data_IF_980804090818
#
_entry.id   IF_980804090818
#
_cell.length_a   1.000
_cell.length_b   1.000
_cell.length_c   1.000
_cell.angle_alpha   90.00
_cell.angle_beta   90.00
_cell.angle_gamma   90.00
#
_symmetry.space_group_name_H-M   'P 1'
#
loop_
_entity.id
_entity.type
_entity.pdbx_description
1 polymer ?
#
# COMPACT_ATOMS: atom_id res chain seq x y z
N UNK A 1 -15.25 16.82 3.62
CA UNK A 1 -14.31 15.52 4.11
C UNK A 1 -12.99 16.14 3.62
N UNK A 2 -12.05 16.77 3.19
CA UNK A 2 -11.16 17.26 3.09
C UNK A 2 -10.82 18.24 4.34
N UNK A 3 -11.84 18.63 5.29
CA UNK A 3 -11.63 19.50 6.37
C UNK A 3 -11.55 18.22 7.64
N UNK A 4 -12.45 16.96 7.79
CA UNK A 4 -12.80 15.76 8.05
C UNK A 4 -10.84 15.47 8.52
N UNK A 5 -10.35 15.19 7.32
CA UNK A 5 -8.71 14.46 6.88
C UNK A 5 -7.86 15.54 7.24
N UNK A 6 -7.82 16.24 6.95
CA UNK A 6 -7.36 17.49 7.42
C UNK A 6 -6.88 17.61 9.39
N UNK A 7 -8.56 17.75 9.90
CA UNK A 7 -8.43 17.23 11.23
C UNK A 7 -7.64 15.96 11.78
N UNK A 8 -7.74 15.10 10.92
CA UNK A 8 -7.00 13.88 10.96
C UNK A 8 -5.53 13.43 10.96
N UNK A 9 -5.29 13.76 9.96
CA UNK A 9 -3.61 14.64 10.39
C UNK A 9 -3.17 15.80 11.06
N UNK A 10 -3.40 16.73 11.37
CA UNK A 10 -3.18 17.62 12.52
C UNK A 10 -3.72 17.26 13.50
N UNK A 11 -4.38 16.01 14.26
CA UNK A 11 -5.01 15.58 15.92
C UNK A 11 -3.68 14.42 15.73
N UNK A 12 -2.73 14.02 14.77
CA UNK A 12 -2.03 13.01 15.10
C UNK A 12 -3.20 11.77 14.91
N UNK A 13 -2.83 10.66 14.14
CA UNK A 13 -3.68 9.71 13.70
C UNK A 13 -3.36 8.60 14.88
N UNK A 14 -2.54 8.66 15.93
CA UNK A 14 -2.54 8.11 17.28
C UNK A 14 -3.37 8.39 18.33
N UNK A 15 -3.19 10.00 18.46
CA UNK A 15 -4.16 10.39 19.23
C UNK A 15 -5.50 10.63 19.37
N UNK A 16 -6.02 10.36 17.58
CA UNK A 16 -7.35 9.94 17.71
C UNK A 16 -7.53 8.37 17.95
N UNK A 17 -6.59 7.94 17.84
CA UNK A 17 -6.92 6.21 18.31
C UNK A 17 -7.44 5.98 19.58
N UNK A 18 -6.64 6.97 20.44
CA UNK A 18 -7.23 7.33 21.86
C UNK A 18 -7.82 7.77 22.24
N UNK A 19 -8.84 8.45 21.43
CA UNK A 19 -10.01 9.67 22.07
C UNK A 19 -11.20 8.83 20.56
N UNK A 20 -10.87 7.92 20.36
CA UNK A 20 -12.13 7.45 19.62
C UNK A 20 -12.42 5.77 20.42
N UNK A 21 -13.56 5.32 20.59
CA UNK A 21 -13.57 4.17 20.73
C UNK A 21 -13.07 3.06 19.69
N UNK A 22 -12.37 2.04 19.70
CA UNK A 22 -11.53 1.47 18.69
C UNK A 22 -12.30 0.85 17.63
N UNK A 23 -13.73 0.32 18.08
CA UNK A 23 -14.38 -0.17 16.51
C UNK A 23 -14.85 1.04 15.86
N UNK A 24 -15.12 2.42 16.28
CA UNK A 24 -14.93 3.71 15.83
C UNK A 24 -14.08 4.00 14.59
N UNK A 25 -12.65 3.77 15.66
CA UNK A 25 -11.38 4.20 14.79
C UNK A 25 -11.03 3.06 13.86
N UNK A 26 -11.28 1.53 13.79
CA UNK A 26 -11.39 0.58 12.79
C UNK A 26 -12.33 1.30 11.90
N UNK A 27 -13.22 1.55 11.78
CA UNK A 27 -14.58 1.48 10.88
C UNK A 27 -13.96 2.90 10.03
N UNK A 28 -13.61 3.57 10.85
CA UNK A 28 -13.36 4.90 9.88
C UNK A 28 -11.92 4.93 9.43
N UNK A 29 -10.87 4.09 9.49
CA UNK A 29 -10.21 3.63 8.71
C UNK A 29 -10.27 2.37 7.53
N UNK A 30 -11.70 1.66 7.48
CA UNK A 30 -12.05 1.08 6.69
C UNK A 30 -12.58 1.30 5.45
N UNK A 31 -13.39 2.42 5.61
CA UNK A 31 -14.28 3.35 4.87
C UNK A 31 -13.38 3.08 3.42
N UNK A 32 -12.11 3.85 3.37
CA UNK A 32 -11.41 3.62 2.03
C UNK A 32 -11.08 2.31 1.35
N UNK A 33 -11.09 1.47 1.94
CA UNK A 33 -11.06 0.30 1.27
C UNK A 33 -11.84 -0.30 1.43
N UNK A 34 -13.17 -0.19 1.76
CA UNK A 34 -14.70 -0.79 1.12
C UNK A 34 -15.07 0.24 -0.59
N UNK A 35 -14.44 1.31 -0.45
CA UNK A 35 -14.63 2.33 -1.69
C UNK A 35 -13.93 1.41 -2.65
N UNK A 36 -12.58 1.15 -2.23
CA UNK A 36 -12.20 0.78 -3.25
C UNK A 36 -12.52 -0.68 -3.92
N UNK A 37 -12.46 -1.59 -2.87
CA UNK A 37 -12.47 -2.98 -3.53
C UNK A 37 -13.91 -3.54 -3.65
N UNK A 38 -14.94 -2.54 -3.22
CA UNK A 38 -16.60 -3.19 -4.02
C UNK A 38 -17.10 -1.81 -5.04
N UNK A 39 -16.11 -0.67 -5.32
CA UNK A 39 -16.47 0.40 -6.30
C UNK A 39 -17.38 1.29 -5.79
N UNK A 40 -18.04 1.17 -4.32
CA UNK A 40 -19.27 2.15 -3.57
C UNK A 40 -18.73 3.08 -3.36
N UNK A 41 -19.95 4.44 -3.26
CA UNK A 41 -19.59 5.91 -2.75
C UNK A 41 -19.28 5.87 -1.57
N UNK A 42 -18.55 7.11 -0.74
CA UNK A 42 -18.75 6.77 0.67
C UNK A 42 -19.63 7.09 1.56
N UNK A 43 -21.03 7.92 0.93
CA UNK A 43 -22.38 7.68 1.67
C UNK A 43 -22.40 6.50 2.04
N UNK A 44 -22.80 5.69 0.92
CA UNK A 44 -23.09 4.28 1.07
C UNK A 44 -22.67 2.98 1.80
N UNK A 45 -21.36 3.41 1.81
CA UNK A 45 -20.14 2.81 2.58
C UNK A 45 -20.37 3.15 4.23
N UNK A 46 -21.07 4.32 4.63
CA UNK A 46 -21.19 5.18 5.85
C UNK A 46 -22.43 4.42 6.08
N UNK A 47 -23.27 4.45 5.35
CA UNK A 47 -24.72 3.99 5.98
C UNK A 47 -25.47 2.56 6.25
N UNK A 48 -24.56 1.36 5.61
CA UNK A 48 -24.01 -0.06 6.32
C UNK A 48 -23.49 0.34 8.19
N UNK A 49 -24.15 -1.09 8.46
CA UNK A 49 -23.61 -1.05 9.60
C UNK A 49 -22.49 -1.27 10.02
N UNK A 50 -21.62 -0.80 11.07
CA UNK A 50 -20.29 -0.26 10.64
C UNK A 50 -19.31 -1.76 11.19
N UNK A 51 -20.21 -2.39 11.95
CA UNK A 51 -19.41 -3.88 12.70
C UNK A 51 -19.99 -4.86 11.99
N UNK A 52 -20.77 -4.79 11.10
CA UNK A 52 -20.86 -5.68 9.86
C UNK A 52 -20.63 -5.46 8.76
N UNK A 53 -19.78 -4.46 8.52
CA UNK A 53 -19.11 -4.16 7.34
C UNK A 53 -17.71 -4.39 7.70
N UNK A 54 -17.21 -3.92 9.04
CA UNK A 54 -15.44 -4.51 9.71
C UNK A 54 -15.46 -6.12 9.62
N UNK A 55 -16.41 -6.98 9.54
CA UNK A 55 -16.47 -8.49 9.70
C UNK A 55 -16.74 -9.23 7.82
N UNK A 56 -17.71 -8.50 7.23
CA UNK A 56 -17.67 -8.18 5.75
C UNK A 56 -16.41 -8.26 5.40
N UNK A 57 -15.91 -6.42 5.54
CA UNK A 57 -14.23 -6.07 4.75
C UNK A 57 -13.36 -8.09 5.17
N UNK A 58 -13.04 -8.03 6.41
CA UNK A 58 -12.27 -9.58 6.72
C UNK A 58 -12.42 -10.37 5.64
N UNK A 59 -13.84 -11.07 5.69
CA UNK A 59 -14.33 -11.84 4.83
C UNK A 59 -14.27 -11.74 3.15
N UNK A 60 -14.69 -10.39 2.63
CA UNK A 60 -14.87 -10.06 1.77
C UNK A 60 -13.23 -10.10 0.99
N UNK A 61 -12.36 -9.49 1.91
CA UNK A 61 -10.83 -9.14 0.67
C UNK A 61 -10.04 -10.80 1.26
N UNK A 62 -10.80 -12.03 1.87
CA UNK A 62 -10.79 -13.05 1.25
C UNK A 62 -10.89 -13.34 -0.18
N UNK A 63 -11.92 -13.43 -0.76
CA UNK A 63 -12.19 -13.43 -2.13
C UNK A 63 -10.73 -12.49 -3.04
N UNK A 64 -10.66 -13.39 -3.89
CA UNK A 64 -9.30 -12.63 -4.61
C UNK A 64 -10.04 -12.02 -5.62
N UNK A 65 -11.73 -11.94 -6.12
CA UNK A 65 -12.02 -10.87 -7.10
C UNK A 65 -12.05 -9.66 -6.51
N UNK A 66 -12.09 -9.50 -5.28
CA UNK A 66 -12.16 -7.83 -4.27
C UNK A 66 -10.69 -7.77 -4.26
N UNK A 67 -9.79 -8.07 -3.66
CA UNK A 67 -8.72 -8.03 -4.03
C UNK A 67 -8.14 -7.34 -5.56
N UNK A 68 -8.54 -7.90 -6.24
CA UNK A 68 -8.24 -7.72 -8.01
C UNK A 68 -8.55 -6.57 -8.29
N UNK A 69 -9.76 -6.29 -7.46
CA UNK A 69 -10.87 -5.23 -7.67
C UNK A 69 -9.88 -4.31 -6.93
N UNK A 70 -9.28 -4.12 -5.71
CA UNK A 70 -8.53 -3.69 -4.98
C UNK A 70 -7.45 -2.89 -5.27
N UNK A 71 -7.01 -3.87 -5.80
CA UNK A 71 -5.02 -4.00 -6.74
C UNK A 71 -5.36 -2.69 -7.78
N UNK A 72 -6.66 -3.00 -8.99
CA UNK A 72 -6.78 -2.03 -10.29
C UNK A 72 -7.72 -0.99 -9.69
N UNK A 73 -8.08 -0.76 -8.46
CA UNK A 73 -8.87 0.71 -7.82
C UNK A 73 -7.41 1.23 -7.43
N UNK A 74 -6.54 1.12 -6.64
CA UNK A 74 -5.09 1.84 -6.70
C UNK A 74 -4.30 1.87 -7.77
N UNK A 75 -4.20 0.83 -8.74
CA UNK A 75 -3.21 1.45 -9.77
C UNK A 75 -3.97 2.49 -10.80
N UNK A 76 -5.30 2.55 -10.92
CA UNK A 76 -5.68 3.58 -11.61
C UNK A 76 -6.00 5.02 -10.70
N UNK A 77 -5.88 4.63 -9.55
CA UNK A 77 -6.18 6.08 -8.84
C UNK A 77 -5.61 5.99 -7.59
N UNK A 78 -3.97 6.00 -7.23
CA UNK A 78 -3.08 6.28 -6.18
C UNK A 78 -3.85 7.41 -5.24
N UNK A 79 -4.13 8.27 -6.10
CA UNK A 79 -4.27 9.66 -5.30
C UNK A 79 -5.88 9.53 -4.35
N UNK A 80 -6.21 8.38 -4.07
CA UNK A 80 -7.41 8.04 -3.25
C UNK A 80 -7.06 7.44 -1.71
N UNK A 81 -5.73 7.14 -1.72
CA UNK A 81 -4.97 7.25 -0.75
C UNK A 81 -4.27 8.06 0.25
N UNK A 82 -4.15 9.33 -0.68
CA UNK A 82 -3.58 10.49 0.09
C UNK A 82 -3.66 11.20 1.35
N UNK A 83 -5.33 11.15 1.88
CA UNK A 83 -5.60 11.68 2.87
C UNK A 83 -6.01 10.31 3.86
N UNK A 84 -5.31 9.09 3.57
CA UNK A 84 -5.61 7.90 4.48
C UNK A 84 -4.59 7.57 5.92
N UNK A 85 -4.73 6.93 6.84
CA UNK A 85 -4.07 7.05 7.83
C UNK A 85 -3.34 5.65 7.72
N UNK A 86 -1.83 5.88 8.33
CA UNK A 86 -1.10 4.36 8.10
C UNK A 86 -1.86 3.02 8.67
N UNK A 87 -3.18 3.52 9.12
CA UNK A 87 -3.71 2.36 9.24
C UNK A 87 -4.56 1.55 8.36
N UNK A 88 -4.68 2.62 7.65
CA UNK A 88 -5.66 1.66 6.05
C UNK A 88 -4.48 1.83 5.24
N UNK A 89 -3.14 2.11 4.78
CA UNK A 89 -2.14 1.63 3.70
C UNK A 89 -1.96 0.48 4.13
N UNK A 90 -1.81 0.46 5.54
CA UNK A 90 -0.80 -0.76 6.50
C UNK A 90 -1.74 -2.05 5.77
N UNK A 91 -3.10 -1.83 6.23
CA UNK A 91 -4.50 -3.32 5.86
C UNK A 91 -4.41 -2.92 4.27
N UNK A 92 -4.50 -1.98 3.32
CA UNK A 92 -4.58 -2.28 2.17
C UNK A 92 -3.26 -2.85 1.95
N UNK A 93 -2.16 -3.14 2.11
CA UNK A 93 -0.40 -3.27 1.62
C UNK A 93 -0.77 -4.97 2.09
N UNK A 94 -1.52 -4.92 3.71
CA UNK A 94 -1.30 -6.49 3.84
C UNK A 94 -2.72 -7.63 3.00
N UNK A 95 -3.58 -6.44 2.75
CA UNK A 95 -4.57 -7.27 1.42
C UNK A 95 -4.00 -7.81 0.60
N UNK A 96 -2.54 -7.07 -0.13
CA UNK A 96 -2.46 -7.29 -1.40
C UNK A 96 -1.43 -8.22 -1.32
N UNK A 97 -0.30 -8.59 -0.41
CA UNK A 97 0.52 -9.48 -0.22
C UNK A 97 -0.12 -10.46 0.24
N UNK A 98 -1.01 -10.55 0.65
CA UNK A 98 -2.07 -11.78 1.42
C UNK A 98 -1.98 -12.35 -0.17
N UNK A 99 -1.51 -14.07 0.25
CA UNK A 99 -1.50 -14.65 -1.25
C UNK A 99 -1.70 -15.94 -0.90
N UNK A 100 -2.59 -16.90 -1.93
CA UNK A 100 -2.74 -18.09 -2.21
C UNK A 100 -1.85 -18.59 -3.26
N UNK A 101 -1.64 -19.99 -3.74
CA UNK A 101 -1.06 -20.14 -4.59
C UNK A 101 -1.41 -20.47 -5.75
N UNK A 102 -2.70 -20.14 -5.97
CA UNK A 102 -3.47 -19.95 -7.13
C UNK A 102 -3.23 -18.43 -7.62
N UNK A 103 -3.05 -17.27 -6.84
CA UNK A 103 -2.66 -16.43 -7.07
C UNK A 103 -1.61 -16.25 -8.48
N UNK A 104 -0.68 -16.99 -8.09
CA UNK A 104 0.27 -16.82 -9.27
C UNK A 104 0.39 -17.30 -10.53
N UNK A 105 -0.90 -18.15 -10.69
CA UNK A 105 -1.15 -18.37 -12.07
C UNK A 105 -2.34 -17.43 -12.31
N UNK A 106 -3.17 -16.55 -11.83
CA UNK A 106 -4.08 -15.64 -12.11
C UNK A 106 -3.54 -14.53 -13.45
N UNK A 107 -4.05 -14.30 -14.59
CA UNK A 107 -3.75 -13.74 -15.39
C UNK A 107 -4.04 -12.25 -15.03
N UNK A 108 -5.07 -12.19 -14.17
CA UNK A 108 -5.65 -10.17 -14.02
C UNK A 108 -4.48 -9.57 -12.65
N UNK A 109 -3.80 -11.01 -12.67
CA UNK A 109 -2.55 -10.36 -11.27
C UNK A 109 -1.14 -10.04 -12.15
N UNK A 110 -1.22 -10.22 -13.53
CA UNK A 110 0.00 -10.16 -14.31
C UNK A 110 -0.03 -8.76 -15.31
N UNK A 111 0.90 -8.55 -15.89
CA UNK A 111 0.77 -7.29 -16.83
C UNK A 111 1.09 -8.19 -18.05
N UNK A 112 -0.05 -8.65 -18.82
CA UNK A 112 -0.20 -9.39 -19.95
C UNK A 112 -0.03 -8.23 -21.28
N UNK A 113 0.01 -6.84 -20.78
CA UNK A 113 0.32 -6.00 -21.86
C UNK A 113 1.50 -6.14 -22.70
N UNK A 114 1.59 -6.72 -23.52
CA UNK A 114 2.71 -7.05 -24.38
C UNK A 114 3.92 -5.96 -24.68
N UNK A 115 2.70 -4.55 -25.18
CA UNK A 115 3.36 -3.70 -25.76
C UNK A 115 3.57 -2.61 -24.40
N UNK A 116 3.78 -2.83 -23.52
CA UNK A 116 4.20 -2.38 -22.36
C UNK A 116 5.98 -2.45 -21.88
N UNK A 117 6.63 -1.68 -21.43
CA UNK A 117 7.66 -1.82 -20.68
C UNK A 117 7.54 -2.59 -19.88
N UNK A 118 6.61 -2.84 -18.92
CA UNK A 118 6.08 -3.66 -17.71
C UNK A 118 6.33 -5.12 -18.26
N UNK A 119 6.17 -5.53 -19.18
CA UNK A 119 5.33 -6.81 -19.87
C UNK A 119 6.64 -7.66 -19.80
N UNK A 120 8.01 -7.55 -20.45
CA UNK A 120 8.90 -7.65 -20.29
C UNK A 120 9.62 -8.61 -19.23
N UNK A 121 8.97 -8.00 -17.89
CA UNK A 121 9.62 -8.13 -16.46
C UNK A 121 9.45 -9.75 -15.88
N UNK A 122 10.19 -10.50 -15.49
CA UNK A 122 9.99 -11.56 -15.42
C UNK A 122 9.17 -11.79 -13.66
N UNK A 123 8.68 -12.81 -13.53
CA UNK A 123 7.96 -12.96 -11.86
C UNK A 123 6.72 -12.47 -12.26
N UNK A 124 6.16 -13.33 -11.11
CA UNK A 124 4.55 -13.24 -10.84
C UNK A 124 3.95 -11.87 -10.33
N UNK A 125 2.97 -11.87 -9.77
CA UNK A 125 2.06 -11.15 -9.21
C UNK A 125 2.38 -9.38 -9.45
N UNK A 126 2.53 -9.21 -10.70
CA UNK A 126 3.70 -8.16 -11.71
C UNK A 126 2.26 -6.64 -11.05
N UNK A 127 1.16 -6.64 -10.72
CA UNK A 127 0.18 -6.14 -10.89
C UNK A 127 0.07 -5.56 -9.49
N UNK A 128 -0.28 -6.89 -8.44
CA UNK A 128 -0.21 -5.97 -7.19
C UNK A 128 1.18 -5.94 -6.48
N UNK A 129 2.47 -5.79 -7.17
CA UNK A 129 4.05 -5.57 -6.49
C UNK A 129 3.68 -4.21 -6.78
N UNK A 130 3.27 -3.33 -8.24
CA UNK A 130 3.21 -2.05 -8.54
C UNK A 130 2.49 -1.59 -7.34
N UNK A 131 1.15 -2.22 -7.13
CA UNK A 131 -0.08 -1.77 -5.94
C UNK A 131 0.48 -1.22 -4.72
N UNK A 132 1.44 -2.35 -4.57
CA UNK A 132 1.80 -2.16 -2.79
C UNK A 132 2.86 -0.65 -3.43
N UNK A 133 3.76 -0.72 -4.05
CA UNK A 133 4.49 0.98 -4.37
C UNK A 133 3.50 1.90 -4.74
N UNK A 134 2.50 2.00 -4.89
CA UNK A 134 1.25 2.98 -5.68
C UNK A 134 0.26 2.91 -4.04
N UNK A 135 0.77 2.49 -3.57
CA UNK A 135 -0.10 2.29 -1.96
C UNK A 135 0.77 3.16 -1.20
N UNK A 136 1.92 2.98 -1.15
CA UNK A 136 2.88 3.82 -0.56
C UNK A 136 3.80 5.69 -1.02
N UNK A 137 2.69 5.29 -2.12
CA UNK A 137 2.71 7.18 -3.16
C UNK A 137 3.00 8.34 -1.84
N UNK A 138 2.09 8.00 -0.81
CA UNK A 138 1.13 9.19 -0.43
C UNK A 138 1.96 9.01 1.26
N UNK A 139 2.86 8.11 1.21
CA UNK A 139 3.93 8.75 2.54
C UNK A 139 4.94 9.91 2.69
N UNK A 140 4.47 10.40 4.09
CA UNK A 140 5.12 11.26 3.94
C UNK A 140 6.60 11.63 4.64
N UNK A 141 6.66 10.41 5.05
CA UNK A 141 8.12 10.35 6.12
C UNK A 141 8.66 9.12 6.77
N UNK A 142 9.64 8.64 6.92
CA UNK A 142 9.85 7.41 7.72
C UNK A 142 9.31 7.35 8.76
N UNK A 143 8.87 8.14 9.87
CA UNK A 143 7.90 7.82 10.61
C UNK A 143 6.73 7.28 9.57
N UNK A 144 6.24 8.04 9.14
CA UNK A 144 4.84 7.63 8.70
C UNK A 144 4.90 6.27 7.85
N UNK A 145 5.99 5.74 7.00
CA UNK A 145 6.31 4.31 6.69
C UNK A 145 6.25 3.34 7.37
N UNK A 146 7.27 3.82 8.77
CA UNK A 146 7.49 3.11 9.94
C UNK A 146 5.69 2.55 10.76
N UNK A 147 5.04 3.73 10.28
CA UNK A 147 3.82 3.35 11.37
C UNK A 147 2.80 2.89 10.20
N UNK A 148 2.86 2.74 9.10
CA UNK A 148 2.11 2.01 8.22
C UNK A 148 2.81 0.34 7.72
N UNK A 149 4.52 0.07 8.01
CA UNK A 149 4.60 -1.39 8.15
C UNK A 149 4.24 -1.30 9.79
N UNK A 150 3.75 -1.02 10.75
CA UNK A 150 3.41 -1.65 12.11
C UNK A 150 2.36 -1.67 12.29
N UNK A 151 1.02 -1.51 10.99
CA UNK A 151 -0.09 -1.53 11.14
C UNK A 151 -0.32 -2.35 9.54
N UNK A 152 0.32 -3.24 9.27
CA UNK A 152 0.65 -4.52 8.28
C UNK A 152 -0.36 -5.51 8.75
N UNK A 153 -1.91 -5.25 9.09
CA UNK A 153 -2.87 -5.92 9.57
C UNK A 153 -3.81 -6.13 8.52
N UNK A 154 -4.95 -7.16 8.27
CA UNK A 154 -5.89 -7.04 7.50
C UNK A 154 -6.98 -6.70 7.84
N UNK A 155 -7.06 -6.44 9.13
CA UNK A 155 -8.02 -5.56 9.62
C UNK A 155 -7.53 -3.77 9.83
N UNK A 156 -8.15 -2.74 9.41
CA UNK A 156 -7.52 -2.01 9.36
C UNK A 156 -7.91 -1.37 11.08
N UNK A 157 -6.62 -0.41 11.73
CA UNK A 157 -6.85 -0.11 13.39
C UNK A 157 -7.14 -1.63 14.04
N UNK A 158 -6.12 -2.92 13.79
CA UNK A 158 -5.67 -3.34 14.74
C UNK A 158 -4.77 -2.91 15.49
N UNK A 159 -4.33 -4.17 16.57
CA UNK A 159 -3.10 -3.47 17.27
C UNK A 159 -1.83 -3.97 16.74
N UNK A 160 -0.96 -2.58 16.90
CA UNK A 160 0.22 -2.83 16.53
C UNK A 160 1.28 -4.26 16.17
N UNK A 161 1.29 -4.80 14.48
CA UNK A 161 2.47 -5.44 14.96
C UNK A 161 4.00 -5.01 15.13
N UNK A 162 4.92 -6.11 14.77
CA UNK A 162 6.19 -5.80 14.85
C UNK A 162 6.42 -5.43 13.17
N UNK A 163 7.94 -4.13 13.13
CA UNK A 163 7.71 -3.06 12.12
C UNK A 163 8.62 -4.11 11.42
N UNK A 164 9.77 -4.28 11.70
CA UNK A 164 10.61 -5.72 11.15
C UNK A 164 10.10 -6.79 10.38
N UNK A 165 9.51 -7.75 11.05
CA UNK A 165 8.68 -8.48 10.93
C UNK A 165 7.69 -8.60 9.44
N UNK A 166 6.98 -7.36 9.82
CA UNK A 166 5.94 -6.72 8.69
C UNK A 166 6.71 -6.53 7.36
N UNK A 167 7.52 -5.33 7.90
CA UNK A 167 8.19 -5.27 6.59
C UNK A 167 9.13 -6.31 6.04
N UNK A 168 9.33 -7.45 6.50
CA UNK A 168 10.29 -8.46 6.07
C UNK A 168 9.20 -9.19 5.09
N UNK A 169 7.82 -9.60 5.79
CA UNK A 169 6.80 -10.11 4.53
C UNK A 169 6.68 -9.31 3.81
N UNK A 170 6.89 -8.11 3.52
CA UNK A 170 6.67 -7.44 2.20
C UNK A 170 7.31 -6.96 1.21
N UNK A 171 8.75 -7.14 2.05
CA UNK A 171 10.19 -7.59 1.30
C UNK A 171 10.00 -9.40 0.77
N UNK A 172 9.47 -10.29 1.20
CA UNK A 172 9.07 -11.28 1.16
C UNK A 172 8.55 -11.96 -0.21
N UNK A 173 7.34 -11.09 0.20
CA UNK A 173 6.44 -10.71 -1.53
C UNK A 173 6.83 -10.54 -2.10
N UNK A 174 7.42 -9.15 -2.59
CA UNK A 174 8.10 -8.43 -3.28
C UNK A 174 8.86 -9.01 -4.03
N UNK A 175 9.78 -9.78 -3.07
CA UNK A 175 11.13 -10.74 -3.98
C UNK A 175 10.80 -12.07 -4.49
N UNK A 176 9.25 -12.53 -4.46
CA UNK A 176 9.07 -13.57 -4.67
C UNK A 176 9.06 -13.51 -6.57
N UNK A 177 9.93 -14.42 -7.15
CA UNK A 177 9.92 -15.24 -8.59
C UNK A 177 10.96 -14.00 -9.24
N UNK A 178 12.03 -13.33 -8.12
CA UNK A 178 12.75 -12.08 -8.45
C UNK A 178 14.37 -12.82 -8.37
N UNK A 179 15.37 -12.47 -9.44
CA UNK A 179 16.49 -12.93 -9.54
C UNK A 179 17.12 -12.19 -9.84
N UNK A 180 18.65 -11.76 -9.70
CA UNK A 180 20.00 -10.58 -9.58
C UNK A 180 20.50 -11.01 -11.32
N UNK A 181 19.46 -10.52 -12.14
CA UNK A 181 19.51 -10.34 -13.35
C UNK A 181 18.48 -9.29 -14.43
N UNK A 182 18.76 -9.35 -15.35
CA UNK A 182 18.74 -7.85 -16.07
C UNK A 182 17.49 -7.42 -16.33
N UNK A 183 15.95 -8.25 -16.26
CA UNK A 183 14.52 -8.55 -16.74
C UNK A 183 13.86 -9.14 -15.21
N UNK A 184 14.84 -8.76 -13.97
CA UNK A 184 13.91 -8.52 -13.00
C UNK A 184 14.15 -6.88 -12.29
N UNK A 185 13.14 -6.86 -11.77
CA UNK A 185 13.05 -5.19 -10.65
C UNK A 185 13.61 -5.08 -9.37
N UNK A 186 13.71 -6.58 -8.85
CA UNK A 186 14.51 -6.09 -7.35
C UNK A 186 13.74 -5.06 -6.18
N UNK A 187 12.23 -5.75 -6.18
CA UNK A 187 11.42 -4.59 -5.86
C UNK A 187 11.64 -4.75 -4.05
N UNK A 188 11.82 -5.90 -3.90
CA UNK A 188 12.73 -5.60 -2.07
C UNK A 188 13.85 -5.19 -2.07
N UNK A 189 14.78 -4.79 -2.65
CA UNK A 189 15.98 -3.73 -2.39
C UNK A 189 15.14 -2.78 -2.83
N UNK A 190 14.33 -2.27 -4.18
CA UNK A 190 13.80 -0.75 -3.98
C UNK A 190 12.47 -0.44 -3.22
N UNK A 191 11.88 -1.60 -2.10
CA UNK A 191 11.18 -0.92 -0.93
C UNK A 191 12.31 -0.29 0.13
N UNK A 192 13.11 -0.91 0.35
CA UNK A 192 14.19 -0.10 1.25
C UNK A 192 14.95 0.41 0.57
N UNK A 193 15.38 0.99 -0.55
CA UNK A 193 15.88 2.51 -0.91
C UNK A 193 14.38 4.05 -0.80
N UNK A 194 13.64 3.18 -1.00
CA UNK A 194 12.07 4.08 -1.09
C UNK A 194 12.21 4.10 0.62
N UNK A 195 12.49 3.85 1.00
CA UNK A 195 11.99 3.87 2.72
C UNK A 195 13.25 5.23 3.27
N UNK A 196 14.41 4.70 2.77
CA UNK A 196 15.65 5.57 2.83
C UNK A 196 15.54 6.72 2.09
N UNK A 197 15.43 7.21 1.34
CA UNK A 197 14.96 8.69 0.65
C UNK A 197 13.58 8.95 1.13
N UNK A 198 12.87 8.85 1.88
CA UNK A 198 11.71 9.55 2.62
C UNK A 198 12.48 10.42 3.94
N UNK A 199 12.15 11.58 3.95
CA UNK A 199 12.31 12.93 4.91
C UNK A 199 12.21 12.05 6.47
N UNK A 200 13.32 12.29 7.20
CA UNK A 200 13.20 12.10 8.78
C UNK A 200 11.97 12.59 9.18
N UNK A 201 12.01 14.38 8.90
CA UNK A 201 11.31 14.49 9.30
C UNK A 201 10.40 15.68 8.66
N UNK A 202 8.80 15.76 8.24
CA UNK A 202 7.76 16.23 7.97
C UNK A 202 6.97 17.57 8.73
N UNK A 203 7.08 19.19 8.14
CA UNK A 203 6.68 20.05 9.33
C UNK A 203 4.83 19.75 9.13
N UNK A 204 3.92 19.60 10.52
CA UNK A 204 2.61 19.33 10.26
C UNK A 204 2.18 20.54 9.42
N UNK A 205 2.37 21.55 9.03
CA UNK A 205 1.50 22.34 8.55
C UNK A 205 2.34 22.32 6.95
N UNK A 206 3.19 21.62 6.33
CA UNK A 206 3.40 21.39 5.02
C UNK A 206 2.34 20.58 4.37
N UNK A 207 2.24 21.03 2.35
CA UNK A 207 0.75 20.28 2.30
C UNK A 207 1.85 18.78 2.01
N UNK A 208 0.60 17.93 1.98
CA UNK A 208 1.00 16.97 1.19
C UNK A 208 1.59 16.55 0.41
N UNK A 209 2.67 16.06 0.31
CA UNK A 209 3.61 15.71 -1.33
C UNK A 209 3.18 14.19 -2.12
N UNK A 210 3.36 13.96 -2.64
CA UNK A 210 3.34 12.76 -3.07
C UNK A 210 4.79 12.38 -3.58
N UNK A 211 5.58 11.22 -3.29
CA UNK A 211 6.78 10.79 -3.99
C UNK A 211 6.70 10.60 -5.26
N UNK A 212 7.26 11.86 -5.99
CA UNK A 212 7.82 12.32 -7.60
C UNK A 212 7.63 10.61 -8.32
N UNK A 213 6.05 11.24 -9.44
CA UNK A 213 6.19 10.11 -10.46
C UNK A 213 7.59 9.39 -10.91
N UNK A 214 8.65 10.60 -11.04
CA UNK A 214 10.20 9.90 -11.71
C UNK A 214 10.35 8.84 -10.84
N UNK A 215 10.68 8.81 -9.53
CA UNK A 215 10.95 8.25 -8.84
C UNK A 215 10.30 7.02 -8.34
N UNK A 216 9.17 7.08 -8.50
CA UNK A 216 8.46 6.07 -8.35
C UNK A 216 8.54 4.77 -9.70
N UNK A 217 8.26 5.66 -10.50
CA UNK A 217 8.83 4.73 -12.09
C UNK A 217 10.29 4.04 -12.11
N UNK A 218 11.30 4.88 -11.49
CA UNK A 218 12.01 3.48 -11.01
C UNK A 218 12.43 2.93 -9.87
N UNK A 219 11.46 2.90 -8.69
CA UNK A 219 11.18 2.06 -7.95
C UNK A 219 10.25 0.87 -8.50
N UNK A 220 9.48 0.94 -9.85
CA UNK A 220 8.93 0.26 -10.55
C UNK A 220 10.09 -0.34 -11.57
N UNK A 221 11.00 -0.05 -12.03
CA UNK A 221 11.89 0.34 -13.36
C UNK A 221 12.53 -1.43 -13.19
N UNK A 222 12.99 -2.32 -14.42
CA UNK A 222 13.84 -3.15 -14.22
C UNK A 222 15.17 -2.90 -13.99
N UNK A 223 16.38 -3.99 -13.38
CA UNK A 223 17.64 -3.72 -13.58
C UNK A 223 18.11 -3.11 -14.80
N UNK A 224 18.37 -1.90 -14.92
CA UNK A 224 18.98 -1.48 -16.79
C UNK A 224 20.18 -1.42 -15.76
N UNK A 225 21.29 -1.31 -17.02
CA UNK A 225 22.64 -1.36 -16.79
C UNK A 225 22.78 0.13 -16.79
N UNK A 226 21.93 1.15 -16.18
CA UNK A 226 21.82 1.81 -15.70
C UNK A 226 21.47 2.27 -14.31
N UNK A 227 21.51 1.45 -13.25
CA UNK A 227 22.03 0.97 -12.11
C UNK A 227 23.62 1.72 -12.00
N UNK A 228 24.20 2.78 -11.75
CA UNK A 228 25.84 2.61 -11.31
C UNK A 228 25.69 2.19 -9.98
N UNK A 229 26.25 1.00 -10.07
CA UNK A 229 26.68 0.50 -8.93
C UNK A 229 27.43 1.38 -7.87
N UNK A 230 27.52 2.86 -7.84
CA UNK A 230 28.12 3.90 -7.47
C UNK A 230 27.52 4.47 -6.38
N UNK A 231 25.86 4.32 -6.08
CA UNK A 231 25.95 5.04 -5.17
C UNK A 231 25.24 4.14 -4.05
N UNK A 232 25.75 3.35 -3.72
CA UNK A 232 25.84 2.20 -2.57
C UNK A 232 27.43 2.93 -1.32
N UNK A 233 27.48 3.69 -1.26
CA UNK A 233 28.09 4.37 -0.38
C UNK A 233 28.13 5.75 0.09
N UNK A 234 27.39 5.39 1.03
CA UNK A 234 27.93 6.28 2.18
C UNK A 234 27.15 5.83 3.62
#
# INVERSE_FOLDING_TARGET
MKSFLYMLRNVDYQKLEQMMAGDAFRSLCAIPIIMAAQGIQAGEAMLKNMGIILRRIETDLEDENKRVHLMNSILSNPDQLKYTPPETKGAVIATLIDQNWVDWLDPRNQNNDFFSVNSWKLGPLKRRKQAVFMALKWIQSQADYNNVMQHLTLSPGEKKGNKELNEKDVINFLGIGEQKLFFYTNYGEKLTLLHNNLPVFVDPDEPFKPIPDIQMSEYLAMIDDQHPTGTMTA
#
